data_IF_861818950130
#
_entry.id   IF_861818950130
#
_cell.length_a   1.000
_cell.length_b   1.000
_cell.length_c   1.000
_cell.angle_alpha   90.00
_cell.angle_beta   90.00
_cell.angle_gamma   90.00
#
_symmetry.space_group_name_H-M   'P 1'
#
loop_
_entity.id
_entity.type
_entity.pdbx_description
1 polymer ?
#
# COMPACT_ATOMS: atom_id res chain seq x y z
N UNK A 1 5.41 15.70 -4.29
CA UNK A 1 5.73 16.67 -4.10
C UNK A 1 6.83 16.84 -4.55
N UNK A 2 7.77 17.84 -5.45
CA UNK A 2 8.58 18.08 -5.82
C UNK A 2 9.59 19.06 -4.70
N UNK A 3 10.25 18.86 -3.85
CA UNK A 3 10.74 19.56 -3.16
C UNK A 3 12.14 20.01 -3.50
N UNK A 4 12.46 21.31 -3.05
CA UNK A 4 13.97 22.30 -3.35
C UNK A 4 14.48 22.88 -2.16
N UNK A 5 15.70 22.79 -2.07
CA UNK A 5 16.31 23.79 -1.27
C UNK A 5 16.72 24.90 -1.90
N UNK A 6 16.55 26.10 -1.39
CA UNK A 6 16.64 27.53 -1.72
C UNK A 6 16.85 28.61 -0.77
N UNK A 7 17.09 29.68 -0.90
CA UNK A 7 17.02 30.56 -0.08
C UNK A 7 15.95 31.63 -0.47
N UNK A 8 14.54 31.68 0.98
CA UNK A 8 13.89 32.93 1.43
C UNK A 8 14.14 33.76 0.85
N UNK A 9 13.00 34.71 0.87
CA UNK A 9 13.32 36.16 0.47
C UNK A 9 13.78 36.95 1.25
N UNK A 10 14.25 36.53 2.45
CA UNK A 10 15.23 37.14 3.25
C UNK A 10 16.71 36.97 3.60
N UNK A 11 16.85 35.54 2.20
CA UNK A 11 18.26 35.11 2.56
C UNK A 11 18.65 34.00 3.02
N UNK A 12 17.62 33.54 3.66
CA UNK A 12 17.60 32.23 4.41
C UNK A 12 17.49 30.97 4.24
N UNK A 13 18.18 29.82 4.58
CA UNK A 13 17.81 28.46 4.09
C UNK A 13 16.22 27.83 4.32
N UNK A 14 15.95 27.37 3.05
CA UNK A 14 14.30 27.01 3.31
C UNK A 14 14.29 25.98 2.09
N UNK A 15 13.43 24.68 2.31
CA UNK A 15 12.98 23.13 2.23
C UNK A 15 11.46 23.22 2.29
N UNK A 16 11.15 23.43 0.52
CA UNK A 16 9.55 23.76 0.20
C UNK A 16 9.53 23.25 -1.15
N UNK A 17 8.46 23.07 -1.80
CA UNK A 17 8.09 22.92 -3.03
C UNK A 17 8.33 24.42 -3.72
N UNK A 18 8.61 24.20 -4.94
CA UNK A 18 8.85 25.20 -5.78
C UNK A 18 7.45 26.49 -5.70
N UNK A 19 6.72 26.26 -5.21
CA UNK A 19 5.36 27.48 -5.70
C UNK A 19 5.48 28.19 -4.25
N UNK A 20 6.19 27.74 -3.18
CA UNK A 20 6.66 27.77 -1.80
C UNK A 20 4.91 27.47 -0.66
N UNK A 21 4.01 26.64 -1.70
CA UNK A 21 3.15 26.89 -0.99
C UNK A 21 3.12 25.75 0.29
N UNK A 22 4.11 24.63 0.11
CA UNK A 22 4.42 23.76 1.23
C UNK A 22 5.63 23.87 1.68
N UNK A 23 6.20 25.01 2.59
CA UNK A 23 7.31 25.06 3.52
C UNK A 23 7.21 24.02 4.49
N UNK A 24 8.45 23.21 4.34
CA UNK A 24 8.72 21.99 4.82
C UNK A 24 9.24 22.41 6.48
N UNK A 25 10.59 23.55 6.03
CA UNK A 25 11.42 23.18 7.59
C UNK A 25 11.68 24.55 6.36
N UNK A 26 12.54 26.20 7.55
CA UNK A 26 12.73 27.02 7.63
C UNK A 26 14.04 27.32 8.88
N UNK A 27 15.43 28.07 8.23
CA UNK A 27 16.04 28.49 8.72
C UNK A 27 16.20 29.22 10.28
N UNK A 28 15.01 29.95 10.44
CA UNK A 28 14.30 30.86 11.94
C UNK A 28 14.51 29.55 12.80
N UNK A 29 13.50 28.28 12.57
CA UNK A 29 13.33 27.31 13.30
C UNK A 29 14.62 26.44 13.67
N UNK A 30 16.37 27.18 12.91
CA UNK A 30 17.26 26.42 13.75
C UNK A 30 17.45 26.87 15.48
N UNK A 31 17.15 27.72 16.49
CA UNK A 31 17.32 28.05 17.85
C UNK A 31 16.70 27.09 18.71
N UNK A 32 15.31 27.03 18.16
CA UNK A 32 14.72 26.24 18.66
C UNK A 32 14.98 24.32 18.25
N UNK A 33 15.47 23.96 17.18
CA UNK A 33 15.77 22.59 17.11
C UNK A 33 16.91 22.34 18.27
N UNK A 34 17.98 23.55 17.73
CA UNK A 34 19.14 23.49 18.70
C UNK A 34 19.15 22.85 19.90
N UNK A 35 17.54 23.84 20.80
CA UNK A 35 17.67 23.86 22.26
C UNK A 35 16.80 22.67 22.55
N UNK A 36 16.07 22.16 21.57
CA UNK A 36 15.16 20.68 21.83
C UNK A 36 16.21 19.94 22.00
N UNK A 37 17.36 19.60 21.24
CA UNK A 37 18.37 18.41 21.12
C UNK A 37 18.51 18.75 22.49
N UNK A 38 18.93 20.35 23.20
CA UNK A 38 19.71 20.36 24.17
C UNK A 38 19.16 19.94 25.32
N UNK A 39 17.71 19.83 25.72
CA UNK A 39 17.15 20.05 26.71
C UNK A 39 16.58 17.94 26.69
N UNK A 40 16.91 17.34 25.52
CA UNK A 40 16.81 16.06 25.22
C UNK A 40 17.81 15.53 25.62
N UNK A 41 19.06 16.19 25.66
CA UNK A 41 20.17 15.50 25.96
C UNK A 41 20.44 14.14 25.55
N UNK A 42 20.81 14.07 24.48
CA UNK A 42 20.86 12.77 23.69
C UNK A 42 22.00 11.84 24.16
N UNK A 43 21.86 10.62 23.83
CA UNK A 43 22.97 9.77 24.15
C UNK A 43 22.76 7.95 23.76
N UNK A 44 23.53 7.35 23.23
CA UNK A 44 23.29 6.34 22.87
C UNK A 44 23.31 5.76 21.81
N UNK A 45 22.26 4.97 21.37
CA UNK A 45 21.39 5.06 19.75
C UNK A 45 20.40 5.87 19.49
N UNK A 46 20.52 6.69 18.50
CA UNK A 46 19.46 7.75 18.20
C UNK A 46 18.87 7.72 17.33
N UNK A 47 17.36 7.93 17.44
CA UNK A 47 16.71 8.00 16.25
C UNK A 47 16.44 9.35 15.99
N UNK A 48 16.47 10.09 14.75
CA UNK A 48 15.54 11.17 14.34
C UNK A 48 14.59 10.56 13.05
N UNK A 49 13.33 11.54 13.10
CA UNK A 49 12.58 11.40 11.90
C UNK A 49 12.21 12.47 11.31
N UNK A 50 12.89 12.37 10.04
CA UNK A 50 13.04 13.64 9.54
C UNK A 50 14.13 14.47 9.48
N UNK A 51 15.08 14.36 8.41
CA UNK A 51 16.40 15.33 8.41
C UNK A 51 16.09 16.43 8.30
N UNK A 52 14.95 17.06 7.15
CA UNK A 52 15.23 18.59 6.77
C UNK A 52 16.53 19.15 6.20
N UNK A 53 16.77 20.13 6.91
CA UNK A 53 18.10 20.84 6.71
C UNK A 53 18.95 20.52 7.57
N UNK A 54 18.71 19.44 8.66
CA UNK A 54 19.71 18.87 9.14
C UNK A 54 20.52 19.55 10.27
N UNK A 55 19.33 20.62 11.10
CA UNK A 55 19.86 21.20 11.89
C UNK A 55 19.79 20.49 13.04
N UNK A 56 18.99 20.40 13.74
CA UNK A 56 18.54 19.12 15.09
C UNK A 56 19.41 17.88 14.85
N UNK A 57 19.85 16.86 13.48
CA UNK A 57 20.97 16.06 13.13
C UNK A 57 22.46 16.17 13.73
N UNK A 58 23.17 18.15 13.16
CA UNK A 58 23.97 18.39 13.67
C UNK A 58 24.13 18.43 14.88
N UNK A 59 23.26 18.80 15.60
CA UNK A 59 23.15 19.26 17.27
C UNK A 59 23.62 17.78 17.94
N UNK A 60 22.39 17.22 17.28
CA UNK A 60 22.73 15.62 17.84
C UNK A 60 24.08 14.68 17.79
N UNK A 61 24.94 15.15 16.62
CA UNK A 61 25.53 14.74 16.63
C UNK A 61 27.01 14.98 17.22
N UNK A 62 26.56 16.52 18.13
CA UNK A 62 27.69 17.15 18.58
C UNK A 62 27.95 16.49 20.08
N UNK A 63 26.73 15.66 20.50
CA UNK A 63 26.69 15.11 22.06
C UNK A 63 27.93 13.94 21.66
N UNK A 64 29.18 14.18 23.05
CA UNK A 64 29.93 12.85 22.56
C UNK A 64 28.99 11.66 23.41
N UNK A 65 27.98 11.76 24.33
CA UNK A 65 27.35 10.44 24.25
C UNK A 65 26.40 9.88 23.34
N UNK A 66 26.49 10.45 22.56
CA UNK A 66 25.69 9.83 21.62
C UNK A 66 26.84 8.48 20.30
N UNK A 67 26.45 7.73 20.50
CA UNK A 67 27.09 6.24 19.43
C UNK A 67 27.15 5.96 18.30
N UNK A 68 25.43 6.20 18.23
CA UNK A 68 24.62 6.07 16.63
C UNK A 68 23.82 7.10 16.23
N UNK A 69 23.57 7.72 15.14
CA UNK A 69 22.77 8.33 14.98
C UNK A 69 22.15 7.91 13.77
N UNK A 70 20.82 7.54 14.00
CA UNK A 70 19.43 7.06 12.67
C UNK A 70 18.89 7.95 12.40
N UNK A 71 18.69 8.22 11.12
CA UNK A 71 17.35 9.19 10.99
C UNK A 71 16.75 8.61 9.73
N UNK A 72 15.46 8.32 9.57
CA UNK A 72 14.67 8.42 9.08
C UNK A 72 13.81 9.25 7.78
N UNK A 73 14.34 9.19 7.20
CA UNK A 73 13.45 10.05 5.73
C UNK A 73 13.01 9.55 4.59
N UNK A 74 12.02 10.02 3.49
CA UNK A 74 11.53 9.29 2.69
C UNK A 74 11.76 10.60 1.57
N UNK A 75 12.05 11.53 1.83
CA UNK A 75 12.39 12.57 0.44
C UNK A 75 13.78 12.10 -0.11
N UNK A 76 13.94 12.09 -1.38
CA UNK A 76 15.08 11.39 -2.08
C UNK A 76 16.07 12.73 -2.12
N UNK A 77 15.27 14.16 -2.42
CA UNK A 77 16.26 15.04 -2.53
C UNK A 77 16.99 15.55 -0.78
N UNK A 78 16.80 15.03 -0.04
CA UNK A 78 16.98 14.74 1.57
C UNK A 78 18.08 14.26 1.70
N UNK A 79 18.22 12.99 1.08
CA UNK A 79 19.11 11.84 1.03
C UNK A 79 20.39 12.09 0.26
N UNK A 80 20.48 13.14 -0.29
CA UNK A 80 21.58 13.98 -1.32
C UNK A 80 22.09 14.83 0.09
N UNK A 81 21.47 16.12 0.68
CA UNK A 81 21.56 16.66 1.35
C UNK A 81 22.20 15.65 2.67
N UNK A 82 21.87 14.78 2.94
CA UNK A 82 22.13 13.88 4.33
C UNK A 82 23.82 13.10 3.93
N UNK A 83 24.30 12.97 2.39
CA UNK A 83 25.17 12.78 2.57
C UNK A 83 26.30 13.45 2.39
N UNK A 84 26.48 14.49 2.14
CA UNK A 84 27.13 16.00 2.57
C UNK A 84 27.45 16.11 4.04
N UNK A 85 26.10 16.19 4.59
CA UNK A 85 26.21 16.18 6.54
C UNK A 85 27.16 15.04 6.50
N UNK A 86 26.78 13.73 6.44
CA UNK A 86 27.58 12.62 6.88
C UNK A 86 29.20 12.73 7.18
N UNK A 87 29.42 13.04 5.61
CA UNK A 87 30.74 13.18 5.24
C UNK A 87 31.15 14.02 6.38
N UNK A 88 30.90 15.13 6.32
CA UNK A 88 31.36 16.68 7.18
C UNK A 88 30.90 16.07 8.65
N UNK A 89 30.05 15.03 9.48
CA UNK A 89 30.26 14.45 10.69
C UNK A 89 30.88 13.47 10.72
N UNK A 90 31.52 12.77 9.50
CA UNK A 90 32.77 11.85 9.65
C UNK A 90 33.60 12.03 10.11
N UNK A 91 33.89 13.24 9.95
CA UNK A 91 35.74 13.88 9.87
C UNK A 91 35.40 14.45 11.40
N UNK A 92 34.74 15.02 11.98
CA UNK A 92 34.11 15.76 13.27
C UNK A 92 34.16 14.53 14.36
N UNK A 93 33.41 13.30 13.88
CA UNK A 93 33.66 12.37 14.69
C UNK A 93 33.57 11.13 14.07
N UNK A 94 34.73 10.52 13.87
CA UNK A 94 35.29 9.29 13.00
C UNK A 94 34.49 8.46 13.93
N UNK A 95 34.35 8.36 15.38
CA UNK A 95 33.92 7.01 15.90
C UNK A 95 32.63 6.90 16.03
N UNK A 96 31.55 7.85 15.14
CA UNK A 96 30.28 7.83 15.80
C UNK A 96 29.37 7.37 14.17
N UNK A 97 29.07 6.30 14.52
CA UNK A 97 27.81 5.80 13.41
C UNK A 97 26.58 6.44 12.78
N UNK A 98 27.01 6.64 11.72
CA UNK A 98 25.29 7.85 11.17
C UNK A 98 25.22 6.97 9.63
N UNK A 99 23.76 6.64 10.00
CA UNK A 99 23.12 5.69 9.39
C UNK A 99 21.88 6.67 8.62
N UNK A 100 21.44 6.42 7.40
CA UNK A 100 20.23 6.61 6.92
C UNK A 100 19.37 5.39 6.33
N UNK A 101 17.70 5.53 6.68
CA UNK A 101 17.07 4.24 6.21
C UNK A 101 15.61 5.42 5.52
N UNK A 102 15.94 4.71 4.60
CA UNK A 102 15.33 5.41 3.25
C UNK A 102 13.43 4.95 3.12
N UNK A 103 12.93 6.10 3.38
CA UNK A 103 11.54 5.43 3.51
C UNK A 103 10.06 6.23 4.12
N UNK A 104 9.30 6.55 4.19
CA UNK A 104 8.28 6.53 5.28
C UNK A 104 8.33 6.16 7.22
N UNK A 105 8.65 6.90 7.99
CA UNK A 105 8.29 6.21 9.14
C UNK A 105 7.62 5.10 9.57
N UNK A 106 6.11 5.05 8.73
CA UNK A 106 5.38 4.16 9.09
C UNK A 106 5.64 2.73 8.29
N UNK A 107 6.63 3.24 7.25
CA UNK A 107 7.03 1.52 6.80
C UNK A 107 8.04 0.95 7.23
N UNK A 108 9.17 1.59 7.71
CA UNK A 108 10.36 1.11 8.10
C UNK A 108 10.29 1.36 9.62
N UNK A 109 9.78 2.11 10.30
CA UNK A 109 10.24 2.11 11.86
C UNK A 109 10.00 0.58 12.79
N UNK A 110 8.79 0.22 12.04
CA UNK A 110 8.87 -1.46 12.44
C UNK A 110 10.70 -2.59 11.97
N UNK A 111 11.15 -1.83 10.88
CA UNK A 111 12.44 -2.54 10.78
C UNK A 111 13.34 -2.04 11.61
N UNK A 112 13.21 -1.22 12.43
CA UNK A 112 14.36 -1.33 13.10
C UNK A 112 14.73 -1.94 14.30
N UNK A 113 15.32 -1.11 15.35
CA UNK A 113 15.68 -1.71 16.46
C UNK A 113 15.15 -1.03 17.76
N UNK A 114 16.05 -0.82 19.26
CA UNK A 114 15.51 -0.36 19.72
C UNK A 114 16.62 1.35 20.55
N UNK A 115 15.85 2.05 21.08
CA UNK A 115 16.65 3.56 20.60
C UNK A 115 16.52 4.10 22.06
N UNK A 116 17.76 4.90 22.71
CA UNK A 116 17.55 5.62 23.54
C UNK A 116 17.75 6.74 23.98
N UNK A 117 17.50 7.50 22.49
CA UNK A 117 17.18 8.99 22.43
C UNK A 117 16.43 8.90 20.96
N UNK A 118 15.29 9.86 21.15
CA UNK A 118 14.45 9.37 19.92
C UNK A 118 13.77 11.19 19.66
N UNK A 119 14.58 11.94 18.66
CA UNK A 119 13.91 13.21 18.35
C UNK A 119 12.50 13.14 17.03
N UNK A 120 11.27 13.28 17.21
CA UNK A 120 10.56 13.25 16.04
C UNK A 120 10.20 15.01 15.46
N UNK A 121 10.37 14.99 14.51
CA UNK A 121 10.06 16.13 13.66
C UNK A 121 9.82 15.75 11.85
N UNK A 122 8.62 15.35 12.21
CA UNK A 122 7.79 14.64 10.89
C UNK A 122 6.89 15.90 10.30
N UNK A 123 6.82 15.81 8.80
CA UNK A 123 5.48 16.32 7.95
C UNK A 123 4.64 15.80 7.28
N UNK A 124 3.59 16.01 7.15
CA UNK A 124 2.44 15.70 6.59
C UNK A 124 2.13 15.71 4.92
N UNK A 125 2.47 14.50 4.31
CA UNK A 125 3.04 14.95 2.24
C UNK A 125 1.06 15.17 1.85
N UNK A 126 0.55 14.43 2.33
CA UNK A 126 -1.21 14.31 1.77
C UNK A 126 -2.17 15.55 1.97
N UNK A 127 -2.15 16.34 2.40
CA UNK A 127 -2.98 17.28 2.87
C UNK A 127 -3.39 18.38 1.63
N UNK A 128 -4.02 17.83 0.62
CA UNK A 128 -4.67 18.79 0.05
C UNK A 128 -5.64 19.36 0.33
N UNK A 129 -6.16 20.20 2.13
CA UNK A 129 -6.93 20.69 2.58
C UNK A 129 -5.66 21.55 3.24
N UNK A 130 -5.57 22.69 3.07
CA UNK A 130 -5.33 23.77 3.92
C UNK A 130 -6.15 24.20 5.13
N UNK A 131 -7.61 23.93 5.61
CA UNK A 131 -7.97 24.18 6.68
C UNK A 131 -8.51 23.33 7.45
N UNK A 132 -7.88 23.01 8.51
CA UNK A 132 -8.04 22.02 10.12
C UNK A 132 -7.39 21.19 10.53
N UNK A 133 -5.71 21.50 10.01
CA UNK A 133 -5.18 20.67 10.44
C UNK A 133 -4.08 20.43 11.80
N UNK A 134 -5.01 20.62 12.82
CA UNK A 134 -4.20 20.58 14.03
C UNK A 134 -4.48 19.14 14.62
N UNK A 135 -5.35 18.69 14.30
CA UNK A 135 -5.82 17.16 14.76
C UNK A 135 -5.23 15.95 14.50
N UNK A 136 -4.92 16.54 12.84
CA UNK A 136 -4.04 15.11 12.14
C UNK A 136 -2.64 14.86 12.43
N UNK A 137 -1.86 16.61 12.37
CA UNK A 137 -0.59 16.45 12.97
C UNK A 137 -0.22 15.72 14.27
N UNK A 138 -1.48 16.11 15.63
CA UNK A 138 -1.34 15.91 17.12
C UNK A 138 -1.71 14.42 17.10
N UNK A 139 -2.43 13.37 16.09
CA UNK A 139 -2.47 12.04 15.70
C UNK A 139 -1.91 11.50 15.31
N UNK A 140 -0.80 11.92 14.29
CA UNK A 140 0.67 11.25 14.05
C UNK A 140 1.66 11.55 15.11
N UNK A 141 1.69 12.66 15.99
CA UNK A 141 3.01 12.20 17.09
C UNK A 141 2.86 11.19 18.31
N UNK A 142 1.30 11.09 18.53
CA UNK A 142 0.66 10.01 19.67
C UNK A 142 0.51 8.58 18.54
N UNK A 143 0.38 8.56 17.99
CA UNK A 143 0.94 7.20 17.31
C UNK A 143 1.97 6.62 17.12
N UNK A 144 2.80 7.94 16.73
CA UNK A 144 4.45 7.43 16.89
C UNK A 144 5.09 7.12 17.99
N UNK A 145 4.40 7.82 19.12
CA UNK A 145 5.02 7.89 20.80
C UNK A 145 4.29 6.03 21.09
N UNK A 146 2.81 5.98 20.70
CA UNK A 146 2.62 4.69 20.98
C UNK A 146 3.69 3.27 20.51
N UNK A 147 3.87 3.26 18.99
CA UNK A 147 4.69 2.45 18.65
C UNK A 147 5.83 2.29 18.89
N UNK A 148 6.61 3.77 19.51
CA UNK A 148 8.23 3.81 19.74
C UNK A 148 8.14 3.56 21.25
N UNK A 149 7.04 3.93 22.01
CA UNK A 149 7.07 3.21 23.93
C UNK A 149 6.80 1.81 23.50
N UNK A 150 6.08 1.03 23.11
CA UNK A 150 5.79 -0.39 22.93
C UNK A 150 6.82 -1.14 22.32
N UNK A 151 7.85 -0.82 21.07
CA UNK A 151 8.55 -1.90 20.73
C UNK A 151 10.29 -1.02 20.25
N UNK A 152 10.41 0.46 20.55
CA UNK A 152 11.71 0.72 20.13
C UNK A 152 12.20 1.87 21.28
N UNK A 153 11.98 1.46 22.57
CA UNK A 153 12.55 2.24 23.82
C UNK A 153 12.41 1.02 24.59
N UNK A 154 13.84 1.38 25.54
CA UNK A 154 13.79 0.84 26.73
C UNK A 154 13.42 1.93 28.08
N UNK A 155 13.63 0.66 29.37
CA UNK A 155 13.23 1.82 30.64
C UNK A 155 14.84 3.15 30.20
N UNK A 156 14.33 4.47 30.75
CA UNK A 156 15.19 5.26 30.66
C UNK A 156 15.53 6.02 29.09
N UNK A 157 14.95 5.40 28.19
CA UNK A 157 14.64 5.84 26.95
C UNK A 157 14.29 7.23 26.93
N UNK A 158 14.90 8.53 26.03
CA UNK A 158 14.37 10.04 26.43
C UNK A 158 13.43 10.10 24.88
N UNK A 159 12.66 10.71 24.95
CA UNK A 159 11.97 11.16 23.34
C UNK A 159 11.74 12.84 23.35
N UNK A 160 11.50 13.59 22.44
CA UNK A 160 11.24 14.78 22.43
C UNK A 160 11.14 14.79 20.78
N UNK A 161 9.80 15.54 20.98
CA UNK A 161 9.25 16.40 19.15
C UNK A 161 9.39 17.32 19.21
N UNK A 162 9.06 18.08 18.10
CA UNK A 162 8.83 19.50 17.38
C UNK A 162 7.24 19.66 17.70
N UNK A 163 6.85 20.44 18.84
CA UNK A 163 5.66 20.84 19.18
C UNK A 163 5.42 22.31 19.29
N UNK A 164 4.24 22.57 18.69
CA UNK A 164 3.20 23.82 19.25
C UNK A 164 2.50 24.37 20.31
N UNK A 165 2.32 22.80 20.89
CA UNK A 165 1.68 22.71 21.84
C UNK A 165 2.14 22.02 23.27
N UNK A 166 1.60 22.85 24.56
CA UNK A 166 1.99 22.36 25.84
C UNK A 166 1.21 20.90 25.94
N UNK A 167 2.29 19.86 25.83
CA UNK A 167 1.83 18.20 25.99
C UNK A 167 1.63 17.43 27.35
N UNK A 168 2.07 18.24 28.32
CA UNK A 168 2.00 17.65 29.62
C UNK A 168 0.22 17.17 30.14
N UNK A 169 -0.54 17.89 30.13
CA UNK A 169 -1.89 17.45 30.15
C UNK A 169 -2.34 16.45 29.20
N UNK A 170 -1.77 16.43 28.20
CA UNK A 170 -2.25 15.36 27.20
C UNK A 170 -1.49 13.92 27.51
N UNK A 171 -0.26 13.95 28.19
CA UNK A 171 0.06 12.83 29.16
C UNK A 171 -0.55 12.12 29.81
N UNK A 172 -0.91 13.16 31.06
CA UNK A 172 -0.95 12.84 32.62
C UNK A 172 -1.19 11.97 32.84
N UNK A 173 -1.82 10.61 32.43
CA UNK A 173 -3.10 9.66 32.30
C UNK A 173 -1.96 8.40 31.87
N UNK A 174 -0.87 8.95 31.33
CA UNK A 174 0.46 7.55 31.03
C UNK A 174 0.99 7.31 32.07
N UNK A 175 0.98 5.90 32.58
CA UNK A 175 2.22 6.09 33.86
C UNK A 175 3.44 5.65 33.93
N UNK A 176 3.47 4.91 32.01
CA UNK A 176 5.27 5.00 32.30
C UNK A 176 5.96 5.59 30.99
N UNK A 177 5.40 6.73 31.11
CA UNK A 177 6.35 7.96 30.73
C UNK A 177 6.18 8.66 31.80
N UNK A 178 7.46 9.59 32.22
CA UNK A 178 7.41 10.93 32.67
C UNK A 178 8.02 12.17 32.13
N UNK A 179 6.62 13.19 31.83
CA UNK A 179 6.80 14.55 30.75
C UNK A 179 7.46 15.84 31.25
N UNK A 180 8.26 16.38 30.91
CA UNK A 180 8.42 17.55 30.76
C UNK A 180 8.48 18.44 29.67
N UNK A 181 8.20 19.86 30.28
CA UNK A 181 7.59 20.51 28.87
C UNK A 181 7.78 22.25 28.90
N UNK A 182 9.21 22.55 28.40
CA UNK A 182 9.64 23.60 28.70
C UNK A 182 8.83 24.88 27.30
N UNK A 183 8.53 25.98 27.61
CA UNK A 183 8.51 27.32 27.02
C UNK A 183 9.61 27.72 26.34
N UNK A 184 9.64 27.95 25.09
CA UNK A 184 10.78 28.74 24.04
C UNK A 184 10.05 29.79 23.69
N UNK A 185 10.84 30.59 23.40
CA UNK A 185 10.08 32.08 22.34
C UNK A 185 10.94 32.08 21.66
N UNK A 186 10.12 32.13 20.19
CA UNK A 186 10.26 31.99 18.50
C UNK A 186 9.80 33.20 18.12
N UNK A 187 10.76 34.18 17.26
CA UNK A 187 10.68 35.03 16.32
C UNK A 187 10.62 34.49 14.71
N UNK A 188 9.04 34.68 14.51
CA UNK A 188 8.31 33.74 13.44
C UNK A 188 8.71 34.97 11.79
N UNK A 189 9.44 34.41 11.01
CA UNK A 189 9.55 35.50 10.21
C UNK A 189 8.48 35.89 8.75
N UNK A 190 8.18 36.81 8.35
CA UNK A 190 6.86 37.04 8.08
C UNK A 190 6.07 36.62 6.87
N UNK A 191 7.22 35.93 6.29
CA UNK A 191 6.92 34.56 5.49
C UNK A 191 7.06 33.17 5.30
N UNK A 192 6.98 33.12 6.45
CA UNK A 192 6.59 31.45 7.19
C UNK A 192 4.78 31.33 7.02
N UNK A 193 4.57 30.32 6.90
CA UNK A 193 3.15 30.13 6.43
C UNK A 193 2.05 29.33 7.43
N UNK A 194 3.40 28.49 7.89
CA UNK A 194 2.59 27.29 8.81
C UNK A 194 2.58 27.42 10.31
N UNK A 195 3.46 28.20 10.60
CA UNK A 195 3.55 28.34 12.11
C UNK A 195 3.30 30.37 12.37
N UNK A 196 2.54 29.88 13.44
CA UNK A 196 2.00 31.15 14.13
C UNK A 196 2.43 31.38 15.83
N UNK A 197 2.23 33.07 15.92
CA UNK A 197 2.51 32.61 17.75
C UNK A 197 4.12 33.42 18.19
N UNK A 198 4.42 33.50 19.10
CA UNK A 198 5.57 34.03 19.61
C UNK A 198 6.41 32.97 20.32
N UNK A 199 5.91 31.72 20.70
CA UNK A 199 6.22 30.39 21.44
C UNK A 199 5.97 29.09 21.02
N UNK A 200 6.78 28.45 21.07
CA UNK A 200 6.78 26.91 20.94
C UNK A 200 7.28 26.34 21.74
N UNK A 201 7.01 24.90 22.26
CA UNK A 201 7.20 23.88 23.33
C UNK A 201 8.51 22.66 23.24
N UNK A 202 8.97 22.76 24.36
CA UNK A 202 9.78 21.27 23.97
C UNK A 202 9.87 20.37 25.15
N UNK A 203 9.39 19.04 25.02
CA UNK A 203 8.37 18.10 25.38
C UNK A 203 9.61 17.31 25.49
N UNK A 204 10.02 16.90 27.20
CA UNK A 204 10.96 15.58 27.25
C UNK A 204 10.27 14.95 27.55
N UNK A 205 10.07 13.69 27.04
CA UNK A 205 9.03 12.20 27.44
C UNK A 205 10.50 11.21 28.09
N UNK A 206 10.78 10.73 28.86
CA UNK A 206 11.56 9.60 29.65
C UNK A 206 9.94 8.70 29.96
N UNK A 207 10.56 7.18 29.51
CA UNK A 207 9.65 6.02 29.81
C UNK A 207 10.33 5.46 31.11
N UNK A 208 9.73 5.57 31.94
CA UNK A 208 9.91 5.07 33.42
C UNK A 208 9.55 3.43 33.94
N UNK A 209 8.34 2.57 32.72
CA UNK A 209 8.33 1.21 33.37
C UNK A 209 7.71 1.12 31.45
N UNK A 210 7.75 -0.57 31.68
CA UNK A 210 6.99 -0.98 30.17
C UNK A 210 5.92 -0.53 29.95
N UNK A 211 5.55 -0.46 28.98
CA UNK A 211 4.38 -0.13 28.00
C UNK A 211 3.41 -0.74 28.22
N UNK A 212 2.16 0.03 28.91
CA UNK A 212 1.24 -0.25 29.16
C UNK A 212 -0.07 -1.01 28.41
N UNK A 213 -0.76 -2.14 28.63
CA UNK A 213 -1.38 -3.01 27.71
C UNK A 213 -2.30 -1.82 26.98
N UNK A 214 -2.93 -0.99 27.66
CA UNK A 214 -3.90 -0.16 27.39
C UNK A 214 -3.46 1.58 26.37
N UNK A 215 -2.30 1.29 26.86
CA UNK A 215 -1.35 2.28 25.88
C UNK A 215 -2.48 3.10 24.83
N UNK A 216 -2.68 2.37 23.51
CA UNK A 216 -3.16 2.83 22.65
C UNK A 216 -4.18 3.37 22.50
N UNK A 217 -5.25 3.06 24.13
CA UNK A 217 -6.57 3.93 24.26
C UNK A 217 -6.47 4.94 24.90
N UNK A 218 -5.29 5.11 25.82
CA UNK A 218 -4.68 6.22 26.37
C UNK A 218 -4.63 7.02 25.65
N UNK A 219 -3.46 7.21 24.62
CA UNK A 219 -3.11 7.90 23.61
C UNK A 219 -4.18 8.19 22.56
N UNK A 220 -4.61 7.32 22.18
CA UNK A 220 -5.53 8.07 20.49
C UNK A 220 -7.16 8.07 21.02
N UNK A 221 -7.43 7.07 21.87
CA UNK A 221 -9.21 7.49 22.20
C UNK A 221 -9.96 7.83 22.87
N UNK A 222 -8.95 9.24 23.63
CA UNK A 222 -9.77 10.07 24.07
C UNK A 222 -11.19 10.79 24.43
N UNK A 223 -12.06 10.26 23.34
CA UNK A 223 -13.32 10.93 23.16
C UNK A 223 -14.26 9.97 23.45
N UNK A 224 -14.92 9.58 24.50
CA UNK A 224 -15.84 8.97 24.80
C UNK A 224 -17.26 9.80 25.43
N UNK A 225 -16.92 11.45 25.01
CA UNK A 225 -17.94 12.26 25.76
C UNK A 225 -18.07 13.36 24.60
N UNK A 226 -18.87 12.61 23.88
CA UNK A 226 -19.60 13.79 22.83
C UNK A 226 -21.23 13.67 23.41
N UNK A 227 -21.63 14.23 24.34
CA UNK A 227 -23.24 14.27 24.71
C UNK A 227 -23.62 15.48 24.02
N UNK A 228 -24.92 15.41 23.16
CA UNK A 228 -25.53 15.70 22.25
C UNK A 228 -25.47 15.77 20.81
N UNK A 229 -25.88 15.10 20.11
CA UNK A 229 -26.09 15.11 18.55
C UNK A 229 -27.20 14.38 18.28
N UNK A 230 -27.85 14.97 17.34
CA UNK A 230 -29.23 14.20 16.36
C UNK A 230 -28.76 12.65 16.15
N UNK A 231 -29.91 12.10 16.11
CA UNK A 231 -30.19 11.15 16.25
C UNK A 231 -30.09 10.17 14.25
N UNK A 232 -29.20 11.45 13.43
CA UNK A 232 -28.79 10.74 12.26
C UNK A 232 -27.47 10.44 12.00
N UNK A 233 -26.72 11.08 12.58
CA UNK A 233 -25.18 11.00 13.02
C UNK A 233 -24.75 9.72 13.90
N UNK A 234 -25.18 9.28 14.99
CA UNK A 234 -24.81 7.67 15.26
C UNK A 234 -24.80 6.60 14.41
N UNK A 235 -26.05 6.79 13.33
CA UNK A 235 -25.81 5.68 12.00
C UNK A 235 -24.27 5.84 11.18
N UNK A 236 -24.12 7.47 10.91
CA UNK A 236 -23.28 7.00 9.74
C UNK A 236 -21.77 6.65 10.95
N UNK A 237 -21.23 7.26 11.97
CA UNK A 237 -20.62 7.21 12.52
C UNK A 237 -20.45 5.50 12.34
N UNK A 238 -21.55 4.91 13.40
CA UNK A 238 -21.73 3.31 13.46
C UNK A 238 -21.41 2.58 11.74
N UNK A 239 -21.79 3.12 10.84
CA UNK A 239 -21.40 2.33 9.28
C UNK A 239 -19.78 3.05 9.17
N UNK A 240 -19.35 4.19 9.51
CA UNK A 240 -17.97 4.31 9.40
C UNK A 240 -16.75 3.57 10.45
N UNK A 241 -17.42 2.80 11.45
CA UNK A 241 -16.66 2.30 12.33
C UNK A 241 -16.66 0.99 11.66
N UNK A 242 -17.82 0.33 11.09
CA UNK A 242 -17.98 -0.96 10.67
C UNK A 242 -16.84 -1.13 9.51
N UNK A 243 -17.15 0.17 8.85
CA UNK A 243 -16.11 -0.07 7.81
C UNK A 243 -14.78 0.06 7.82
N UNK A 244 -14.18 0.55 9.15
CA UNK A 244 -12.62 0.79 9.47
C UNK A 244 -12.47 -0.61 10.00
N UNK A 245 -13.21 -1.13 10.54
CA UNK A 245 -13.09 -2.81 11.18
C UNK A 245 -12.84 -3.87 9.88
N UNK A 246 -13.50 -3.34 9.01
CA UNK A 246 -13.38 -4.52 7.57
C UNK A 246 -12.63 -4.32 7.44
N UNK A 247 -11.65 -2.96 6.97
CA UNK A 247 -10.42 -2.79 6.81
C UNK A 247 -9.03 -3.07 7.46
N UNK A 248 -9.33 -2.81 9.07
CA UNK A 248 -8.41 -3.58 9.62
C UNK A 248 -8.52 -4.91 9.47
N UNK A 249 -9.40 -5.86 9.21
CA UNK A 249 -9.12 -7.42 9.32
C UNK A 249 -8.45 -7.56 7.69
N UNK A 250 -9.19 -6.86 6.94
CA UNK A 250 -8.24 -6.92 5.28
C UNK A 250 -6.79 -6.68 6.00
N UNK A 251 -6.48 -5.58 5.99
CA UNK A 251 -4.89 -5.38 6.33
C UNK A 251 -4.31 -6.78 7.26
N UNK A 252 -4.83 -7.07 8.54
CA UNK A 252 -4.62 -8.17 9.32
C UNK A 252 -4.02 -9.13 8.63
N UNK A 253 -5.36 -9.79 7.70
CA UNK A 253 -4.96 -10.76 7.18
C UNK A 253 -3.93 -10.81 5.80
N UNK A 254 -3.92 -9.40 5.11
CA UNK A 254 -2.93 -9.40 3.85
C UNK A 254 -1.57 -9.45 4.93
N UNK A 255 -1.28 -8.95 6.25
CA UNK A 255 -0.13 -8.87 6.28
C UNK A 255 1.12 -10.61 6.67
N UNK A 256 -0.53 -11.25 7.03
CA UNK A 256 -0.09 -13.13 7.24
C UNK A 256 0.17 -13.93 5.97
N UNK A 257 -0.49 -13.33 5.08
CA UNK A 257 -0.63 -14.26 3.45
C UNK A 257 1.06 -14.13 2.76
N UNK A 258 0.98 -15.73 2.76
CA UNK A 258 2.10 -16.47 2.18
C UNK A 258 2.11 -15.57 0.95
N UNK A 259 3.02 -16.52 0.03
CA UNK A 259 3.77 -15.87 -1.78
C UNK A 259 2.41 -17.18 -2.16
N UNK A 260 1.93 -16.42 -3.70
CA UNK A 260 0.74 -17.33 -4.22
C UNK A 260 1.01 -16.63 -5.68
N UNK A 261 1.15 -17.64 -6.26
CA UNK A 261 0.88 -17.60 -7.84
C UNK A 261 0.27 -17.22 -8.56
N UNK A 262 -0.13 -15.90 -8.88
CA UNK A 262 -1.02 -14.81 -9.64
C UNK A 262 -1.41 -15.52 -10.76
N UNK A 263 -0.34 -15.57 -11.67
CA UNK A 263 -0.32 -15.40 -13.59
C UNK A 263 1.06 -16.38 -13.95
N UNK A 264 0.42 -17.31 -14.32
CA UNK A 264 1.13 -18.23 -15.22
C UNK A 264 1.05 -17.98 -16.67
N UNK A 265 2.26 -17.53 -17.54
CA UNK A 265 2.22 -17.37 -18.98
C UNK A 265 3.17 -18.42 -19.69
N UNK A 266 2.32 -18.79 -20.61
CA UNK A 266 3.30 -19.80 -21.63
C UNK A 266 2.91 -19.59 -22.59
N UNK A 267 3.84 -19.29 -23.42
CA UNK A 267 3.69 -18.88 -24.98
C UNK A 267 4.18 -20.14 -25.98
N UNK A 268 3.85 -20.37 -26.92
CA UNK A 268 4.10 -21.57 -28.28
C UNK A 268 3.67 -22.63 -27.34
N UNK A 269 2.51 -22.31 -26.38
CA UNK A 269 1.22 -23.81 -26.14
C UNK A 269 0.94 -24.86 -27.20
N UNK A 270 0.60 -24.47 -28.07
CA UNK A 270 0.29 -25.95 -29.39
C UNK A 270 1.76 -25.90 -29.96
N UNK A 271 2.08 -27.30 -30.07
CA UNK A 271 3.21 -27.29 -31.33
C UNK A 271 2.40 -26.94 -33.08
N UNK A 272 1.30 -26.61 -33.29
CA UNK A 272 0.47 -26.90 -34.44
C UNK A 272 -0.23 -25.86 -34.12
N UNK A 273 -0.67 -24.29 -33.86
CA UNK A 273 -1.64 -23.75 -33.39
C UNK A 273 -2.27 -23.26 -34.91
N UNK A 274 -2.08 -22.73 -36.08
CA UNK A 274 -3.00 -22.33 -36.82
C UNK A 274 -3.42 -23.43 -37.79
N UNK A 275 -2.64 -25.00 -37.45
CA UNK A 275 -4.11 -26.26 -38.31
C UNK A 275 -4.85 -26.19 -36.79
N UNK A 276 -4.08 -26.13 -36.01
CA UNK A 276 -5.80 -26.33 -34.53
C UNK A 276 -6.77 -25.17 -34.63
N UNK A 277 -5.98 -23.89 -34.98
CA UNK A 277 -7.06 -23.03 -35.18
C UNK A 277 -7.79 -23.31 -36.84
N UNK A 278 -7.26 -23.31 -37.56
CA UNK A 278 -7.70 -23.73 -38.90
C UNK A 278 -9.35 -24.95 -38.64
N UNK A 279 -8.54 -25.66 -38.04
CA UNK A 279 -10.09 -27.00 -37.63
C UNK A 279 -11.13 -26.62 -36.79
N UNK A 280 -10.47 -26.10 -35.85
CA UNK A 280 -11.71 -25.40 -34.69
C UNK A 280 -12.43 -24.50 -35.16
N UNK A 281 -12.28 -23.28 -36.24
CA UNK A 281 -12.89 -22.38 -37.25
C UNK A 281 -13.98 -23.05 -38.12
N UNK A 282 -13.75 -24.41 -37.93
CA UNK A 282 -15.09 -25.00 -38.97
C UNK A 282 -16.03 -25.38 -38.21
N UNK A 283 -15.89 -26.05 -36.82
CA UNK A 283 -16.79 -26.14 -35.95
C UNK A 283 -18.18 -25.51 -35.41
N UNK A 284 -19.17 -26.13 -34.97
CA UNK A 284 -19.82 -25.44 -34.59
C UNK A 284 -19.76 -24.78 -33.13
N UNK A 285 -20.22 -23.00 -33.06
CA UNK A 285 -20.16 -22.20 -31.70
C UNK A 285 -21.66 -21.95 -31.45
N UNK A 286 -22.38 -23.42 -30.53
CA UNK A 286 -23.86 -23.45 -30.67
C UNK A 286 -24.17 -22.96 -29.00
N UNK A 287 -22.81 -23.28 -28.06
CA UNK A 287 -22.72 -23.55 -26.72
C UNK A 287 -22.94 -21.62 -26.21
N UNK A 288 -24.02 -21.22 -25.50
CA UNK A 288 -24.24 -20.15 -25.19
C UNK A 288 -24.48 -20.19 -23.57
N UNK A 289 -24.16 -19.06 -22.62
CA UNK A 289 -24.35 -18.73 -21.75
C UNK A 289 -24.23 -17.81 -20.94
N UNK A 290 -23.65 -17.45 -19.40
CA UNK A 290 -23.68 -16.21 -19.01
C UNK A 290 -22.12 -15.87 -18.82
N UNK A 291 -21.67 -15.87 -20.25
CA UNK A 291 -20.53 -15.02 -21.25
C UNK A 291 -20.59 -14.86 -22.23
N UNK A 292 -19.68 -13.92 -22.52
CA UNK A 292 -19.80 -12.95 -23.95
C UNK A 292 -19.40 -14.19 -25.01
N UNK A 293 -20.02 -13.47 -26.15
CA UNK A 293 -20.14 -14.47 -27.39
C UNK A 293 -20.49 -15.85 -27.51
N UNK A 294 -19.47 -16.85 -28.39
CA UNK A 294 -20.06 -18.06 -28.31
C UNK A 294 -19.30 -18.81 -28.33
N UNK A 295 -19.39 -20.22 -27.43
CA UNK A 295 -18.51 -21.61 -27.36
C UNK A 295 -18.75 -22.25 -28.54
N UNK A 296 -18.00 -23.52 -28.51
CA UNK A 296 -18.12 -25.05 -29.17
C UNK A 296 -18.24 -25.72 -28.01
N UNK A 297 -18.87 -27.18 -28.21
CA UNK A 297 -18.63 -28.29 -27.07
C UNK A 297 -17.20 -28.68 -26.65
N UNK A 298 -17.13 -29.22 -25.66
CA UNK A 298 -15.78 -28.91 -25.24
C UNK A 298 -14.92 -29.66 -25.99
N UNK A 299 -13.11 -29.26 -25.39
CA UNK A 299 -12.28 -30.40 -26.37
C UNK A 299 -11.04 -30.18 -25.00
N UNK A 300 -11.77 -31.02 -24.04
CA UNK A 300 -10.96 -30.95 -22.73
C UNK A 300 -10.46 -32.28 -23.32
N UNK A 301 -9.02 -32.81 -22.84
CA UNK A 301 -8.58 -34.48 -23.07
C UNK A 301 -7.64 -34.18 -22.25
N UNK A 302 -7.74 -35.98 -21.97
CA UNK A 302 -6.53 -36.23 -21.08
C UNK A 302 -5.00 -35.89 -21.29
N UNK A 303 -4.55 -35.51 -22.19
CA UNK A 303 -3.35 -35.06 -22.90
C UNK A 303 -3.29 -33.62 -22.55
N UNK A 304 -3.96 -32.56 -22.46
CA UNK A 304 -4.13 -31.01 -22.41
C UNK A 304 -4.32 -31.10 -20.97
N UNK A 305 -5.10 -31.67 -19.79
CA UNK A 305 -4.45 -32.36 -18.37
C UNK A 305 -3.20 -32.50 -18.11
N UNK A 306 -2.51 -33.47 -18.72
CA UNK A 306 -1.47 -33.90 -18.84
C UNK A 306 -0.48 -32.52 -18.82
N UNK A 307 0.03 -31.79 -19.84
CA UNK A 307 0.58 -30.43 -20.08
C UNK A 307 0.38 -29.57 -19.16
N UNK A 308 -0.87 -29.49 -18.64
CA UNK A 308 -1.04 -28.20 -17.60
C UNK A 308 -0.64 -28.68 -16.52
N UNK A 309 -1.20 -30.01 -16.08
CA UNK A 309 -0.38 -30.31 -14.72
C UNK A 309 1.21 -29.96 -14.62
N UNK A 310 1.96 -30.11 -15.56
CA UNK A 310 3.31 -29.74 -15.23
C UNK A 310 3.55 -28.30 -15.10
N UNK A 311 2.82 -27.65 -15.81
CA UNK A 311 3.29 -25.87 -15.81
C UNK A 311 2.28 -25.65 -14.32
N UNK A 312 1.39 -26.43 -13.69
CA UNK A 312 0.47 -25.68 -12.57
C UNK A 312 0.90 -26.47 -10.89
N UNK A 313 1.59 -27.40 -11.22
CA UNK A 313 1.79 -28.78 -9.99
C UNK A 313 2.99 -27.72 -9.38
N UNK A 314 4.09 -26.99 -9.49
CA UNK A 314 4.80 -25.95 -8.51
C UNK A 314 4.06 -24.94 -7.83
N UNK A 315 2.65 -24.68 -7.80
CA UNK A 315 2.28 -23.91 -7.71
C UNK A 315 1.04 -23.96 -6.92
N UNK A 316 -0.11 -25.11 -7.53
CA UNK A 316 -1.17 -25.27 -6.70
C UNK A 316 -1.25 -27.08 -6.36
N UNK A 317 0.18 -27.45 -7.05
CA UNK A 317 0.08 -29.03 -6.58
C UNK A 317 -0.96 -30.02 -7.27
N UNK A 318 -1.10 -31.01 -7.90
CA UNK A 318 -2.01 -31.41 -8.29
C UNK A 318 -3.27 -30.96 -8.75
N UNK A 319 -3.76 -31.37 -10.03
CA UNK A 319 -4.98 -31.57 -10.73
C UNK A 319 -5.87 -32.20 -9.99
N UNK A 320 -7.27 -32.25 -9.03
CA UNK A 320 -7.70 -32.50 -8.39
C UNK A 320 -9.02 -32.53 -9.37
N UNK A 321 -8.99 -31.86 -10.35
CA UNK A 321 -10.96 -32.12 -11.08
C UNK A 321 -10.27 -31.07 -12.07
N UNK A 322 -10.41 -31.80 -13.39
CA UNK A 322 -10.11 -31.15 -14.59
C UNK A 322 -11.52 -32.04 -15.57
N UNK A 323 -12.52 -31.29 -15.61
CA UNK A 323 -13.44 -31.89 -16.32
C UNK A 323 -13.31 -31.83 -17.63
N UNK A 324 -13.54 -33.31 -17.92
CA UNK A 324 -13.15 -33.97 -19.78
C UNK A 324 -14.92 -34.29 -20.39
N UNK A 325 -15.18 -33.88 -21.42
CA UNK A 325 -16.19 -34.67 -21.84
C UNK A 325 -16.31 -35.86 -22.41
N UNK A 326 -17.42 -36.77 -21.75
CA UNK A 326 -17.24 -37.89 -22.35
C UNK A 326 -19.09 -38.48 -22.62
N UNK A 327 -18.85 -39.63 -23.30
CA UNK A 327 -20.16 -40.16 -23.94
C UNK A 327 -21.76 -40.00 -23.58
N UNK A 328 -21.54 -39.44 -21.98
CA UNK A 328 -22.92 -39.43 -21.60
C UNK A 328 -23.05 -37.89 -20.26
N UNK A 329 -21.93 -36.76 -20.58
CA UNK A 329 -22.06 -35.76 -19.85
C UNK A 329 -21.87 -34.67 -20.60
N UNK A 330 -21.82 -34.65 -21.73
CA UNK A 330 -21.60 -33.39 -22.50
C UNK A 330 -21.73 -32.15 -22.51
N UNK A 331 -23.22 -32.39 -21.90
CA UNK A 331 -24.10 -30.76 -22.56
C UNK A 331 -23.23 -29.55 -21.14
N UNK A 332 -22.91 -29.82 -20.40
CA UNK A 332 -22.83 -28.88 -18.94
C UNK A 332 -21.21 -28.67 -18.86
N UNK A 333 -20.11 -29.32 -20.17
CA UNK A 333 -18.83 -29.57 -19.99
C UNK A 333 -18.02 -27.97 -20.66
N UNK A 334 -17.47 -26.78 -19.96
CA UNK A 334 -17.09 -26.24 -20.52
C UNK A 334 -15.65 -25.83 -20.75
N UNK A 335 -15.14 -26.84 -19.89
CA UNK A 335 -13.72 -26.48 -19.62
C UNK A 335 -12.87 -27.05 -20.89
N UNK A 336 -11.63 -26.38 -21.23
CA UNK A 336 -11.42 -26.76 -22.90
C UNK A 336 -12.18 -26.25 -24.52
N UNK A 337 -13.48 -25.68 -24.04
CA UNK A 337 -14.08 -25.31 -25.24
C UNK A 337 -13.57 -24.08 -25.85
N UNK A 338 -13.34 -23.95 -27.23
CA UNK A 338 -13.07 -22.71 -27.79
C UNK A 338 -14.27 -21.58 -28.29
N UNK A 339 -13.75 -20.53 -27.89
CA UNK A 339 -14.95 -19.47 -27.47
C UNK A 339 -14.54 -18.21 -28.51
N UNK A 340 -15.45 -17.55 -29.15
CA UNK A 340 -15.38 -16.24 -30.01
C UNK A 340 -15.97 -14.97 -29.34
N UNK A 341 -15.43 -13.95 -29.70
CA UNK A 341 -16.08 -12.81 -29.32
C UNK A 341 -15.54 -11.57 -30.38
N UNK A 342 -16.53 -10.61 -30.47
CA UNK A 342 -17.10 -9.58 -31.50
C UNK A 342 -16.82 -8.42 -30.85
N UNK A 343 -16.34 -7.15 -31.53
CA UNK A 343 -16.73 -5.85 -31.63
C UNK A 343 -18.00 -5.44 -30.77
N UNK A 344 -18.95 -6.12 -30.91
CA UNK A 344 -20.40 -6.16 -30.38
C UNK A 344 -20.00 -6.48 -29.12
N UNK A 345 -19.45 -7.44 -28.84
CA UNK A 345 -19.75 -7.95 -27.26
C UNK A 345 -19.18 -7.09 -26.04
N UNK A 346 -19.65 -7.56 -24.94
CA UNK A 346 -19.29 -6.71 -23.94
C UNK A 346 -18.82 -7.85 -22.74
N UNK A 347 -17.92 -7.89 -21.71
CA UNK A 347 -17.60 -7.71 -20.30
C UNK A 347 -17.92 -7.44 -19.44
N UNK A 348 -17.57 -7.56 -17.79
CA UNK A 348 -18.03 -7.42 -17.21
C UNK A 348 -16.45 -8.01 -15.94
N UNK A 349 -16.35 -7.33 -14.91
CA UNK A 349 -15.01 -7.80 -13.84
C UNK A 349 -15.59 -8.78 -13.07
N UNK A 350 -15.22 -9.69 -12.92
CA UNK A 350 -15.65 -11.11 -12.36
C UNK A 350 -14.68 -12.13 -11.27
N UNK A 351 -15.36 -12.85 -10.79
CA UNK A 351 -14.25 -14.20 -10.24
C UNK A 351 -15.34 -15.22 -10.78
N UNK A 352 -14.51 -16.23 -11.22
CA UNK A 352 -14.96 -17.66 -11.34
C UNK A 352 -14.79 -18.38 -10.01
N UNK A 353 -16.02 -18.90 -9.01
CA UNK A 353 -16.15 -19.12 -7.78
C UNK A 353 -16.16 -20.64 -7.68
N UNK A 354 -16.13 -21.76 -8.77
CA UNK A 354 -16.71 -22.63 -8.79
C UNK A 354 -15.18 -23.69 -8.76
N UNK A 355 -14.12 -23.01 -9.57
CA UNK A 355 -12.92 -23.93 -9.84
C UNK A 355 -11.98 -22.82 -9.39
N UNK A 356 -10.09 -23.16 -8.43
CA UNK A 356 -9.42 -22.33 -8.19
C UNK A 356 -8.46 -21.85 -9.93
N UNK A 357 -8.45 -22.50 -10.35
CA UNK A 357 -7.80 -21.74 -11.77
C UNK A 357 -8.52 -21.60 -12.97
N UNK A 358 -8.34 -20.82 -13.58
CA UNK A 358 -9.03 -20.36 -14.87
C UNK A 358 -8.04 -20.15 -15.78
N UNK A 359 -8.12 -20.51 -17.23
CA UNK A 359 -6.96 -20.39 -18.39
C UNK A 359 -7.30 -19.77 -19.36
N UNK A 360 -6.79 -19.24 -20.51
CA UNK A 360 -7.25 -18.54 -21.19
C UNK A 360 -5.80 -18.52 -22.40
N UNK A 361 -6.35 -19.44 -23.61
CA UNK A 361 -5.13 -19.86 -24.66
C UNK A 361 -5.67 -18.99 -25.71
N UNK A 362 -4.80 -18.05 -26.59
CA UNK A 362 -5.43 -16.92 -27.14
C UNK A 362 -5.11 -17.76 -29.00
N UNK A 363 -6.35 -17.92 -29.74
CA UNK A 363 -6.13 -18.26 -30.91
C UNK A 363 -6.46 -17.46 -32.39
N UNK A 364 -6.39 -16.19 -32.45
CA UNK A 364 -6.31 -14.86 -32.87
C UNK A 364 -4.50 -14.63 -33.39
N UNK A 365 -4.18 -15.18 -34.61
CA UNK A 365 -2.87 -13.84 -35.11
C UNK A 365 -3.11 -12.82 -35.26
N UNK A 366 -2.22 -12.13 -34.44
CA UNK A 366 -2.13 -10.52 -34.86
C UNK A 366 -2.90 -10.08 -34.00
N UNK A 367 -3.19 -9.74 -33.15
CA UNK A 367 -4.51 -9.67 -32.16
C UNK A 367 -4.19 -8.32 -31.64
N UNK A 368 -4.64 -7.62 -31.76
CA UNK A 368 -4.69 -6.09 -31.04
C UNK A 368 -4.30 -6.42 -29.41
N UNK A 369 -2.84 -6.35 -28.91
CA UNK A 369 -2.74 -6.61 -27.56
C UNK A 369 -3.10 -6.41 -26.67
N UNK A 370 -4.32 -5.84 -26.41
CA UNK A 370 -5.00 -4.47 -25.57
C UNK A 370 -6.01 -5.50 -25.66
N UNK A 371 -6.27 -6.72 -26.49
CA UNK A 371 -7.72 -7.32 -26.20
C UNK A 371 -7.54 -8.78 -25.62
N UNK A 372 -6.31 -8.85 -24.64
CA UNK A 372 -5.65 -9.78 -23.57
C UNK A 372 -7.09 -9.95 -22.56
N UNK A 373 -6.14 -10.35 -21.41
CA UNK A 373 -7.29 -10.49 -19.98
C UNK A 373 -6.45 -9.45 -19.05
N UNK A 374 -7.52 -9.21 -18.38
CA UNK A 374 -6.66 -8.23 -17.26
C UNK A 374 -7.14 -8.41 -15.61
N UNK A 375 -6.50 -8.02 -15.06
CA UNK A 375 -6.65 -8.39 -13.31
C UNK A 375 -6.62 -6.95 -12.56
N UNK A 376 -7.69 -7.03 -11.63
CA UNK A 376 -8.83 -5.75 -11.28
C UNK A 376 -8.24 -5.98 -9.65
N UNK A 377 -8.61 -4.53 -9.18
CA UNK A 377 -8.85 -5.03 -7.66
C UNK A 377 -9.88 -3.06 -7.76
N UNK A 378 -10.50 -3.30 -6.73
CA UNK A 378 -11.92 -2.60 -6.45
C UNK A 378 -11.58 -1.44 -5.02
N UNK A 379 -12.18 -0.10 -5.87
CA UNK A 379 -11.79 0.94 -5.08
C UNK A 379 -11.53 0.88 -3.49
N UNK A 380 -12.11 -0.13 -3.09
CA UNK A 380 -11.78 -0.19 -1.56
C UNK A 380 -10.89 -1.27 -1.15
N UNK A 381 -10.38 -1.78 -2.02
CA UNK A 381 -8.94 -2.61 -1.91
C UNK A 381 -9.54 -3.95 -2.35
N UNK A 382 -10.35 -4.54 -2.37
CA UNK A 382 -10.57 -6.31 -3.30
C UNK A 382 -9.78 -6.40 -3.94
N UNK A 383 -9.26 -7.28 -4.28
CA UNK A 383 -8.40 -8.31 -5.34
C UNK A 383 -9.18 -9.47 -5.64
N UNK A 384 -9.33 -10.24 -4.46
CA UNK A 384 -9.93 -11.67 -4.91
C UNK A 384 -10.75 -11.55 -3.58
N UNK A 385 -11.65 -13.07 -4.20
CA UNK A 385 -12.63 -13.73 -3.23
C UNK A 385 -12.35 -13.35 -1.78
N UNK A 386 -11.55 -13.74 -1.39
CA UNK A 386 -10.75 -13.18 0.53
C UNK A 386 -11.78 -12.53 0.80
N UNK A 387 -11.02 -11.50 0.01
CA UNK A 387 -10.98 -10.28 0.21
C UNK A 387 -12.53 -9.60 0.01
N UNK A 388 -13.05 -10.03 -0.72
CA UNK A 388 -14.73 -9.50 -1.12
C UNK A 388 -15.75 -10.32 0.45
N UNK A 389 -14.81 -10.91 0.58
CA UNK A 389 -16.06 -12.05 1.79
C UNK A 389 -15.40 -11.25 3.31
N UNK A 390 -14.28 -10.66 3.26
CA UNK A 390 -13.86 -9.94 4.76
C UNK A 390 -14.35 -8.43 4.65
N UNK A 391 -14.65 -7.71 3.21
CA UNK A 391 -15.19 -6.81 3.57
C UNK A 391 -16.66 -6.53 3.03
N UNK A 392 -17.49 -7.93 2.75
CA UNK A 392 -18.51 -8.64 2.87
C UNK A 392 -19.25 -7.45 1.47
N UNK A 393 -18.38 -6.96 0.48
CA UNK A 393 -19.19 -5.96 -0.41
C UNK A 393 -18.98 -6.92 -1.90
N UNK A 394 -19.64 -8.31 -2.03
CA UNK A 394 -20.45 -8.80 -2.88
C UNK A 394 -21.18 -8.24 -4.12
N UNK A 395 -22.08 -7.69 -3.12
CA UNK A 395 -23.06 -6.85 -3.91
C UNK A 395 -22.88 -5.64 -4.71
N UNK A 396 -22.05 -5.07 -4.09
CA UNK A 396 -21.62 -3.86 -5.12
C UNK A 396 -20.71 -4.14 -5.78
N UNK A 397 -19.58 -5.30 -5.65
CA UNK A 397 -18.49 -5.55 -6.87
C UNK A 397 -19.33 -6.36 -7.97
N UNK A 398 -20.41 -7.13 -7.75
CA UNK A 398 -21.49 -7.23 -8.79
C UNK A 398 -22.04 -5.97 -9.74
N UNK A 399 -22.49 -5.31 -8.70
CA UNK A 399 -23.50 -4.20 -9.49
C UNK A 399 -22.32 -3.01 -10.14
N UNK A 400 -21.41 -3.00 -9.79
CA UNK A 400 -20.22 -2.08 -10.11
C UNK A 400 -19.70 -3.09 -11.33
N UNK A 401 -19.72 -3.83 -11.86
CA UNK A 401 -18.82 -4.97 -12.44
C UNK A 401 -18.76 -4.44 -14.30
N UNK A 402 -19.14 -3.69 -14.25
CA UNK A 402 -19.06 -3.06 -15.65
C UNK A 402 -18.63 -1.56 -15.45
N UNK A 403 -18.65 -0.43 -14.29
CA UNK A 403 -18.40 0.75 -14.05
C UNK A 403 -16.74 0.59 -13.89
N UNK A 404 -15.83 1.06 -14.68
CA UNK A 404 -14.31 0.84 -15.02
C UNK A 404 -14.08 2.15 -14.06
N UNK A 405 -14.60 2.76 -13.31
CA UNK A 405 -14.14 3.85 -12.54
C UNK A 405 -14.45 3.56 -11.12
N UNK A 406 -14.75 2.43 -10.90
CA UNK A 406 -15.04 1.49 -9.76
C UNK A 406 -14.05 0.52 -9.72
N UNK A 407 -13.04 0.49 -10.58
CA UNK A 407 -11.93 -0.80 -10.50
C UNK A 407 -10.45 -0.13 -11.14
N UNK A 408 -9.30 -0.60 -10.46
CA UNK A 408 -8.13 -0.22 -10.75
C UNK A 408 -7.66 -1.41 -11.70
N UNK A 409 -7.15 -1.09 -12.62
CA UNK A 409 -6.40 -1.97 -13.75
C UNK A 409 -4.58 -2.32 -12.65
N UNK A 410 -5.04 -3.60 -11.94
CA UNK A 410 -3.45 -4.25 -11.26
C UNK A 410 -2.63 -5.05 -12.67
N UNK A 411 -2.89 -5.31 -13.43
CA UNK A 411 -2.02 -6.32 -14.23
C UNK A 411 -3.04 -6.79 -15.58
N UNK A 412 -1.80 -7.33 -16.71
CA UNK A 412 -2.90 -7.66 -17.85
C UNK A 412 -1.76 -8.69 -18.54
N UNK A 413 -2.62 -9.66 -19.25
CA UNK A 413 -1.81 -10.30 -20.14
C UNK A 413 -2.06 -9.89 -21.41
N UNK A 414 -1.07 -9.77 -22.52
CA UNK A 414 -1.75 -9.28 -23.76
C UNK A 414 -2.05 -10.65 -24.27
N UNK A 415 -3.47 -10.68 -25.83
CA UNK A 415 -3.46 -11.38 -26.45
C UNK A 415 -2.54 -11.83 -27.61
N UNK A 416 -1.68 -12.59 -27.24
CA UNK A 416 -0.35 -13.20 -28.08
C UNK A 416 -0.90 -14.76 -28.48
N UNK A 417 -0.97 -14.94 -29.87
CA UNK A 417 -1.44 -15.96 -30.37
C UNK A 417 -0.47 -16.62 -30.09
N UNK A 418 -1.10 -18.15 -29.82
CA UNK A 418 -0.54 -19.49 -28.95
C UNK A 418 0.06 -19.24 -27.88
N UNK A 419 -0.09 -18.25 -27.25
CA UNK A 419 -0.10 -17.92 -25.41
C UNK A 419 -1.35 -18.46 -24.95
N UNK A 420 -0.74 -19.22 -23.82
CA UNK A 420 -1.85 -19.91 -22.78
C UNK A 420 -1.49 -19.07 -21.36
N UNK A 421 -2.51 -18.31 -21.01
CA UNK A 421 -2.35 -17.73 -19.24
C UNK A 421 -3.21 -18.48 -18.71
N UNK A 422 -2.62 -19.29 -18.04
CA UNK A 422 -3.28 -19.52 -16.12
C UNK A 422 -3.09 -18.88 -14.93
N UNK A 423 -4.04 -19.03 -14.49
CA UNK A 423 -4.68 -18.08 -13.85
C UNK A 423 -5.18 -17.97 -12.15
N UNK A 424 -4.91 -17.96 -11.06
CA UNK A 424 -6.10 -17.90 -9.90
C UNK A 424 -7.80 -17.43 -10.14
N UNK A 425 -8.14 -18.07 -10.42
CA UNK A 425 -9.50 -17.44 -10.48
C UNK A 425 -10.13 -17.13 -9.67
N UNK A 426 -10.05 -16.73 -8.46
CA UNK A 426 -10.50 -16.31 -7.60
C UNK A 426 -10.06 -14.90 -7.30
N UNK A 427 -9.15 -14.11 -8.53
CA UNK A 427 -8.81 -12.89 -8.51
C UNK A 427 -9.65 -12.01 -9.32
N UNK A 428 -9.87 -11.20 -9.14
CA UNK A 428 -11.16 -10.17 -10.39
C UNK A 428 -10.52 -10.24 -11.78
N UNK A 429 -11.11 -10.25 -12.43
CA UNK A 429 -10.82 -10.26 -13.89
C UNK A 429 -11.43 -10.01 -14.64
N UNK A 430 -11.37 -9.95 -16.18
CA UNK A 430 -12.03 -9.54 -17.22
C UNK A 430 -11.20 -9.66 -18.59
N UNK A 431 -11.95 -9.94 -19.53
CA UNK A 431 -11.54 -9.97 -20.99
C UNK A 431 -11.23 -8.73 -21.59
N UNK A 432 -10.50 -7.95 -21.82
CA UNK A 432 -10.62 -6.81 -22.33
C UNK A 432 -10.92 -6.61 -23.66
N UNK A 433 -10.30 -5.35 -24.71
CA UNK A 433 -10.93 -4.84 -25.71
C UNK A 433 -11.61 -6.09 -26.62
N UNK A 434 -12.65 -6.14 -27.14
CA UNK A 434 -13.16 -7.07 -28.66
C UNK A 434 -13.03 -6.30 -29.52
N UNK A 435 -12.77 -7.29 -30.81
CA UNK A 435 -12.27 -6.37 -31.84
C UNK A 435 -13.28 -7.58 -33.22
N UNK A 436 -13.14 -7.24 -34.42
CA UNK A 436 -13.76 -8.20 -35.60
C UNK A 436 -15.15 -8.03 -35.31
N UNK A 437 -15.98 -8.70 -36.73
CA UNK A 437 -17.18 -8.96 -36.70
C UNK A 437 -17.60 -10.21 -36.74
N UNK A 438 -16.83 -11.52 -36.64
CA UNK A 438 -16.83 -12.99 -36.81
C UNK A 438 -15.71 -13.38 -36.35
N UNK A 439 -16.17 -15.25 -36.29
CA UNK A 439 -15.60 -16.09 -35.56
C UNK A 439 -13.90 -16.18 -35.94
N UNK A 440 -13.74 -15.81 -37.34
CA UNK A 440 -12.52 -15.87 -38.21
C UNK A 440 -11.76 -14.39 -37.97
N UNK A 441 -12.31 -12.99 -37.66
CA UNK A 441 -11.48 -12.12 -37.53
C UNK A 441 -11.50 -11.48 -36.64
N UNK A 442 -12.44 -12.47 -35.06
CA UNK A 442 -12.63 -11.56 -33.87
C UNK A 442 -11.61 -12.40 -33.48
N UNK A 443 -12.29 -12.02 -31.61
CA UNK A 443 -11.19 -12.84 -30.57
C UNK A 443 -11.41 -14.34 -30.29
N UNK A 444 -10.75 -15.11 -30.87
CA UNK A 444 -10.82 -16.28 -31.05
C UNK A 444 -9.64 -17.05 -29.50
N UNK A 445 -10.54 -17.57 -29.06
CA UNK A 445 -9.64 -18.45 -27.74
C UNK A 445 -10.01 -19.57 -27.16
N UNK A 446 -9.40 -20.25 -26.40
CA UNK A 446 -9.44 -21.54 -25.59
C UNK A 446 -9.71 -20.87 -23.95
N UNK A 447 -10.53 -21.61 -23.38
CA UNK A 447 -11.36 -21.39 -22.24
C UNK A 447 -10.47 -23.04 -21.45
N UNK A 448 -10.06 -22.66 -20.16
CA UNK A 448 -9.71 -23.73 -19.17
C UNK A 448 -10.32 -23.57 -17.80
N UNK A 449 -10.63 -24.54 -17.48
CA UNK A 449 -11.70 -24.61 -15.98
C UNK A 449 -11.17 -25.59 -15.10
N UNK A 450 -10.42 -25.36 -14.06
CA UNK A 450 -10.41 -26.74 -13.63
C UNK A 450 -9.75 -25.98 -11.84
N UNK A 451 -9.08 -27.41 -11.04
CA UNK A 451 -8.90 -27.48 -9.46
C UNK A 451 -7.63 -27.87 -9.37
N UNK A 452 -7.24 -27.53 -8.70
CA UNK A 452 -6.02 -28.27 -7.68
C UNK A 452 -5.90 -28.13 -6.33
N UNK A 453 -5.14 -28.83 -5.69
CA UNK A 453 -4.82 -28.71 -4.35
C UNK A 453 -4.73 -27.72 -3.04
N UNK A 454 -4.17 -26.53 -4.10
CA UNK A 454 -3.90 -25.30 -3.20
C UNK A 454 -4.89 -24.61 -4.26
#
# INVERSE_FOLDING_TARGET
MDLIYKKDKNGKDILCNEDERHQIMMEWEKPYMEKSIELLNPFGKVLEIGFGLGYSATKICSFKNVKEYNVIECMPIVWEKFEEFKTEQQIARPDLKINLIKGRWEDVLQTTETFDSIYFDDYVLNSDIDIGNRRITHDRSLHFLQKVLQNHTRIGSRISFYSTINCIEMHKNISCIHVECSEYKIDIPSDCKYAKGDKMYIPIITKTSNAELDLKDKLINRNNNIQNINPEIPEQIKKEMEKQTKYKKLFDDIQVRGPSCGLIVIDNFYKNPHETRKYILTQEFSVRGNYPGQRTVSYATQHLKDIIQGYVMPFGGKITDFPIPDEKSNANIYNGSFQYTTSRDRSWVHIDGYNNWGGVLYMTPNAPLSSGTAFYKFNDGAACEVDQDILENKTDTDMYSQDMTKWQLVDRAGNVFNRLILFNSKRFHMSMDYFGDSKENGRLFQVFFFSTEK
#
